data_IF_353604664996
#
_entry.id   IF_353604664996
#
_cell.length_a   1.000
_cell.length_b   1.000
_cell.length_c   1.000
_cell.angle_alpha   90.00
_cell.angle_beta   90.00
_cell.angle_gamma   90.00
#
_symmetry.space_group_name_H-M   'P 1'
#
loop_
_entity.id
_entity.type
_entity.pdbx_description
1 polymer ?
#
# COMPACT_ATOMS: atom_id res chain seq x y z
N UNK A 1 -7.10 6.03 -18.30
CA UNK A 1 -8.40 6.01 -16.70
C UNK A 1 -7.38 6.41 -15.43
N UNK A 2 -7.79 7.37 -15.30
CA UNK A 2 -6.60 7.51 -14.00
C UNK A 2 -7.86 6.83 -12.57
N UNK A 3 -7.31 6.24 -11.63
CA UNK A 3 -8.04 5.84 -10.52
C UNK A 3 -7.44 6.17 -9.40
N UNK A 4 -7.68 7.36 -8.51
CA UNK A 4 -7.45 7.77 -7.02
C UNK A 4 -8.24 7.46 -6.16
N UNK A 5 -7.72 6.52 -5.22
CA UNK A 5 -8.77 6.24 -3.67
C UNK A 5 -7.46 7.20 -2.36
N UNK A 6 -8.69 7.67 -1.98
CA UNK A 6 -8.83 8.09 -0.41
C UNK A 6 -8.06 6.80 0.54
N UNK A 7 -8.25 7.18 1.81
CA UNK A 7 -7.84 6.51 3.00
C UNK A 7 -8.90 5.19 2.82
N UNK A 8 -8.68 4.06 2.99
CA UNK A 8 -9.60 2.82 2.99
C UNK A 8 -8.33 1.68 3.22
N UNK A 9 -9.45 0.57 3.97
CA UNK A 9 -8.83 -0.81 3.91
C UNK A 9 -9.84 -1.39 2.76
N UNK A 10 -10.64 -1.37 2.57
CA UNK A 10 -11.68 -2.07 1.61
C UNK A 10 -11.90 -0.99 0.55
N UNK A 11 -11.24 -1.68 -0.78
CA UNK A 11 -11.41 -0.77 -2.12
C UNK A 11 -12.67 -1.97 -2.72
N UNK A 12 -13.38 -2.45 -2.55
CA UNK A 12 -14.31 -3.49 -3.57
C UNK A 12 -15.56 -2.98 -4.08
N UNK A 13 -15.42 -1.37 -3.38
CA UNK A 13 -17.23 -1.13 -3.79
C UNK A 13 -16.61 0.17 -5.01
N UNK A 14 -15.85 0.56 -5.02
CA UNK A 14 -15.01 0.75 -6.09
C UNK A 14 -14.75 -0.08 -7.56
N UNK A 15 -14.76 -1.31 -6.98
CA UNK A 15 -13.57 -2.20 -8.10
C UNK A 15 -14.48 -2.55 -9.35
N UNK A 16 -16.00 -1.97 -9.67
CA UNK A 16 -16.83 -2.37 -11.03
C UNK A 16 -16.08 -0.63 -11.71
N UNK A 17 -16.22 0.19 -11.35
CA UNK A 17 -15.41 1.28 -12.02
C UNK A 17 -14.25 1.44 -12.30
N UNK A 18 -13.40 0.62 -11.45
CA UNK A 18 -12.12 0.78 -11.37
C UNK A 18 -11.59 0.08 -12.37
N UNK A 19 -11.99 -1.21 -12.57
CA UNK A 19 -11.44 -2.52 -13.87
C UNK A 19 -10.76 -1.85 -14.70
N UNK A 20 -9.31 -2.30 -15.15
CA UNK A 20 -8.82 -2.15 -16.48
C UNK A 20 -8.21 -0.42 -16.30
N UNK A 21 -7.59 0.28 -14.96
CA UNK A 21 -7.02 1.55 -14.93
C UNK A 21 -6.41 1.22 -15.48
N UNK A 22 -5.69 2.71 -15.96
CA UNK A 22 -4.39 2.81 -16.83
C UNK A 22 -3.15 2.99 -15.18
N UNK A 23 -3.69 3.86 -14.52
CA UNK A 23 -3.20 4.12 -13.42
C UNK A 23 -3.68 4.43 -12.01
N UNK A 24 -3.70 3.20 -11.28
CA UNK A 24 -4.34 3.00 -9.62
C UNK A 24 -3.24 3.91 -8.83
N UNK A 25 -3.42 4.81 -8.06
CA UNK A 25 -3.02 5.42 -6.75
C UNK A 25 -3.88 4.60 -5.58
N UNK A 26 -3.36 4.23 -4.61
CA UNK A 26 -3.52 3.80 -3.28
C UNK A 26 -2.91 3.94 -2.17
N UNK A 27 -3.58 4.70 -1.35
CA UNK A 27 -3.06 4.29 0.47
C UNK A 27 -1.97 3.06 0.61
N UNK A 28 -1.42 3.31 0.93
CA UNK A 28 -0.45 1.98 1.89
C UNK A 28 -0.02 2.69 3.05
N UNK A 29 -0.71 2.78 4.23
CA UNK A 29 0.13 3.62 5.22
C UNK A 29 0.85 2.78 6.06
N UNK A 30 0.43 1.78 6.22
CA UNK A 30 1.62 0.78 7.14
C UNK A 30 1.96 -0.33 6.30
N UNK A 31 3.39 -0.90 6.14
CA UNK A 31 4.14 -1.92 6.02
C UNK A 31 4.50 -2.51 7.05
N UNK A 32 4.93 -3.75 7.13
CA UNK A 32 5.47 -4.54 8.17
C UNK A 32 6.62 -4.36 7.85
N UNK A 33 7.90 -3.89 8.22
CA UNK A 33 9.09 -3.86 8.41
C UNK A 33 9.85 -3.97 9.40
N UNK A 34 11.27 -4.73 8.87
CA UNK A 34 11.99 -4.57 9.94
C UNK A 34 13.10 -3.38 9.84
N UNK A 35 13.49 -2.83 11.03
CA UNK A 35 13.61 -3.15 11.70
C UNK A 35 12.12 -2.35 12.67
N UNK A 36 10.96 -1.51 12.22
CA UNK A 36 9.76 -0.76 12.68
C UNK A 36 9.21 -1.58 13.37
N UNK A 37 8.82 -3.15 13.29
CA UNK A 37 7.82 -3.89 13.39
C UNK A 37 8.59 -4.99 14.15
N UNK A 38 9.21 -5.13 14.52
CA UNK A 38 10.49 -6.22 15.20
C UNK A 38 9.62 -6.64 16.38
N UNK A 39 8.62 -6.64 17.03
CA UNK A 39 7.71 -6.80 17.95
C UNK A 39 6.48 -7.68 17.43
N UNK A 40 6.48 -7.88 16.35
CA UNK A 40 4.81 -7.81 15.21
C UNK A 40 4.96 -8.96 14.50
N UNK A 41 3.94 -9.75 14.03
CA UNK A 41 4.14 -10.09 12.85
C UNK A 41 3.29 -9.42 11.46
N UNK A 42 3.28 -9.74 10.66
CA UNK A 42 2.21 -9.38 8.77
C UNK A 42 1.41 -9.24 9.26
N UNK A 43 0.70 -10.29 10.10
CA UNK A 43 -0.48 -10.50 10.09
C UNK A 43 -0.97 -9.27 11.27
N UNK A 44 -0.38 -9.21 11.53
CA UNK A 44 -0.63 -8.00 13.00
C UNK A 44 -0.73 -6.73 12.39
N UNK A 45 0.62 -6.51 11.67
CA UNK A 45 0.10 -5.26 10.92
C UNK A 45 -0.80 -4.54 9.87
N UNK A 46 -1.27 -5.77 8.98
CA UNK A 46 -2.20 -5.81 8.32
C UNK A 46 -3.29 -5.48 9.37
N UNK A 47 -3.91 -6.39 10.24
CA UNK A 47 -4.68 -6.67 11.09
C UNK A 47 -4.99 -4.94 11.49
N UNK A 48 -4.40 -4.51 12.35
CA UNK A 48 -3.82 -2.71 12.90
C UNK A 48 -4.09 -2.26 11.95
N UNK A 49 -3.66 -2.37 10.34
CA UNK A 49 -4.37 -1.33 9.39
C UNK A 49 -5.46 -1.02 9.24
N UNK A 50 -6.40 -2.07 8.91
CA UNK A 50 -7.83 -2.09 8.74
C UNK A 50 -8.34 -1.78 10.26
N UNK A 51 -8.09 -1.91 11.75
CA UNK A 51 -8.86 -1.71 12.31
C UNK A 51 -8.78 0.08 12.13
N UNK A 52 -7.47 0.83 11.71
CA UNK A 52 -7.44 2.01 11.85
C UNK A 52 -8.44 2.83 10.30
N UNK A 53 -8.88 1.87 9.21
CA UNK A 53 -9.30 2.15 8.17
C UNK A 53 -8.38 2.51 7.48
N UNK A 54 -7.50 1.72 7.51
CA UNK A 54 -6.27 1.98 6.68
C UNK A 54 -5.44 0.66 5.37
N UNK A 55 -4.57 0.53 4.51
CA UNK A 55 -3.89 -0.67 4.12
C UNK A 55 -2.74 -0.78 3.90
N UNK A 56 -1.98 -1.92 3.68
CA UNK A 56 -0.95 -2.40 3.26
C UNK A 56 0.02 -2.40 1.88
N UNK A 57 0.81 -2.56 1.69
CA UNK A 57 1.48 -2.45 0.30
C UNK A 57 0.93 -3.81 -0.19
N UNK A 58 0.49 -4.80 0.07
CA UNK A 58 -0.23 -5.92 -0.14
C UNK A 58 -1.67 -5.97 -0.53
N UNK A 59 -2.02 -5.18 0.44
CA UNK A 59 -3.27 -4.70 -0.06
C UNK A 59 -3.72 -4.07 -1.06
N UNK A 60 -3.04 -3.02 -1.54
CA UNK A 60 -3.18 -2.34 -2.38
C UNK A 60 -2.73 -3.29 -3.59
N UNK A 61 -1.37 -3.60 -3.35
CA UNK A 61 -1.10 -4.79 -4.92
C UNK A 61 -2.17 -5.99 -5.30
N UNK A 62 -2.71 -6.27 -4.54
CA UNK A 62 -3.82 -7.26 -4.63
C UNK A 62 -5.14 -6.61 -5.13
N UNK A 63 -5.44 -5.34 -4.90
CA UNK A 63 -6.68 -4.65 -5.48
C UNK A 63 -6.02 -4.27 -6.58
N UNK A 64 -4.88 -3.76 -6.96
CA UNK A 64 -4.50 -3.33 -8.72
C UNK A 64 -4.46 -4.70 -9.02
N UNK A 65 -3.75 -5.81 -8.66
CA UNK A 65 -4.00 -7.25 -9.48
C UNK A 65 -5.51 -7.46 -9.73
N UNK A 66 -6.46 -7.80 -8.85
CA UNK A 66 -7.92 -7.55 -8.80
C UNK A 66 -8.62 -6.97 -9.97
N UNK A 67 -8.35 -5.46 -10.29
CA UNK A 67 -8.49 -4.57 -11.18
C UNK A 67 -8.39 -4.62 -12.52
N UNK A 68 -7.07 -5.39 -12.42
CA UNK A 68 -6.17 -5.50 -13.70
C UNK A 68 -5.72 -4.15 -14.06
N UNK A 69 -5.23 -2.84 -12.89
CA UNK A 69 -4.48 -2.03 -13.42
C UNK A 69 -3.05 -2.37 -14.26
N UNK A 70 -2.46 -1.27 -14.99
CA UNK A 70 -1.50 -1.24 -15.95
C UNK A 70 -0.09 -0.86 -14.64
N UNK A 71 -0.86 0.23 -14.03
CA UNK A 71 0.33 0.13 -13.17
C UNK A 71 -0.24 0.91 -11.58
N UNK A 72 0.31 1.01 -10.80
CA UNK A 72 0.10 1.03 -9.14
C UNK A 72 1.49 2.51 -8.81
N UNK A 73 0.75 2.64 -7.98
CA UNK A 73 1.11 4.12 -7.42
C UNK A 73 1.01 4.05 -6.03
N UNK A 74 1.64 3.93 -5.15
CA UNK A 74 1.78 3.92 -3.70
C UNK A 74 1.56 5.19 -3.03
N UNK A 75 1.10 5.47 -2.14
CA UNK A 75 0.52 7.26 -1.39
C UNK A 75 0.27 6.98 0.15
N UNK A 76 0.36 7.94 0.59
CA UNK A 76 -0.23 8.15 1.55
C UNK A 76 0.26 7.10 3.20
N UNK A 77 2.19 7.30 3.05
CA UNK A 77 2.74 6.88 3.95
C UNK A 77 2.79 7.36 5.11
N UNK A 78 2.72 5.99 6.18
CA UNK A 78 3.18 6.55 7.74
C UNK A 78 4.14 7.48 7.61
N UNK A 79 4.18 8.52 8.53
CA UNK A 79 4.73 9.65 9.15
C UNK A 79 6.75 8.44 9.64
N UNK A 80 6.31 7.20 9.84
CA UNK A 80 7.67 6.57 10.62
C UNK A 80 8.85 6.44 9.53
N UNK A 81 7.96 6.34 7.95
CA UNK A 81 9.20 6.10 6.76
C UNK A 81 9.71 7.45 6.06
N UNK A 82 10.48 7.58 6.52
CA UNK A 82 11.63 8.82 6.49
C UNK A 82 11.26 9.48 4.61
N UNK A 83 10.81 10.50 3.85
CA UNK A 83 10.50 10.74 2.64
C UNK A 83 12.26 11.74 2.06
N UNK A 84 12.92 11.18 3.22
CA UNK A 84 14.04 11.91 2.33
C UNK A 84 14.80 11.57 1.52
N UNK A 85 15.87 11.96 0.89
CA UNK A 85 16.69 11.22 -0.22
C UNK A 85 18.05 10.39 0.40
N UNK A 86 17.55 10.03 1.55
CA UNK A 86 19.09 9.01 2.36
C UNK A 86 18.63 7.26 1.95
N UNK A 87 20.02 7.09 1.71
CA UNK A 87 19.57 5.94 0.69
C UNK A 87 19.22 4.65 2.23
N UNK A 88 19.14 4.67 3.28
CA UNK A 88 18.08 4.10 3.59
C UNK A 88 16.38 4.48 3.45
N UNK A 89 16.15 5.63 3.68
CA UNK A 89 14.54 6.27 2.93
C UNK A 89 14.28 5.44 1.65
N UNK A 90 14.77 5.54 0.80
CA UNK A 90 14.70 4.47 -0.35
C UNK A 90 14.75 3.29 -0.54
N UNK A 91 15.51 2.80 0.27
CA UNK A 91 15.87 1.50 0.60
C UNK A 91 13.98 0.83 0.59
N UNK A 92 13.76 1.81 2.18
CA UNK A 92 12.35 1.05 2.73
C UNK A 92 11.09 1.22 1.65
N UNK A 93 11.40 2.77 0.87
CA UNK A 93 10.09 2.83 -0.19
C UNK A 93 10.73 1.30 -1.03
N UNK A 94 11.64 0.99 -1.51
CA UNK A 94 12.20 -0.14 -2.67
C UNK A 94 11.03 -1.76 -2.12
N UNK A 95 11.27 -1.52 -0.35
CA UNK A 95 10.60 -2.17 0.28
C UNK A 95 9.44 -2.98 0.39
N UNK A 96 8.89 -1.40 0.30
CA UNK A 96 7.55 -1.02 0.58
C UNK A 96 7.01 -1.68 -0.83
N UNK A 97 7.74 -0.87 -1.80
CA UNK A 97 7.60 -1.76 -3.24
C UNK A 97 7.26 -3.26 -3.30
N UNK A 98 8.23 -3.78 -3.29
CA UNK A 98 8.60 -5.13 -3.22
C UNK A 98 7.40 -6.06 -2.57
N UNK A 99 6.70 -5.48 -1.29
CA UNK A 99 5.78 -6.02 -0.92
C UNK A 99 4.46 -5.45 -1.26
N UNK A 100 4.04 -4.78 -2.38
CA UNK A 100 3.39 -4.37 -3.20
C UNK A 100 2.78 -5.88 -4.27
N UNK A 101 4.53 -6.28 -4.75
CA UNK A 101 4.28 -7.21 -5.40
C UNK A 101 4.14 -8.44 -5.44
N UNK A 102 4.13 -9.04 -4.14
CA UNK A 102 3.66 -10.43 -3.26
C UNK A 102 1.87 -10.56 -3.54
#
# INVERSE_FOLDING_TARGET
KEVILGDTCDSSSIEPLARNADVLIHESTNAFLLPFDSDKSPSMVERSSISHGHSTPQMAGRFAAKIGAQKLILNHFSPRYLGDDSISSVNVMKRIEQLARE
#
